data_IF_950191907866
#
_entry.id   IF_950191907866
#
_cell.length_a   1.000
_cell.length_b   1.000
_cell.length_c   1.000
_cell.angle_alpha   90.00
_cell.angle_beta   90.00
_cell.angle_gamma   90.00
#
_symmetry.space_group_name_H-M   'P 1'
#
loop_
_entity.id
_entity.type
_entity.pdbx_description
1 polymer ?
#
# COMPACT_ATOMS: atom_id res chain seq x y z
N UNK A 1 -1.36 -15.07 -10.43
CA UNK A 1 -2.25 -14.07 -9.52
C UNK A 1 -3.65 -14.13 -9.84
N UNK A 2 -4.67 -14.38 -9.31
CA UNK A 2 -6.03 -14.42 -9.81
C UNK A 2 -6.79 -13.16 -9.98
N UNK A 3 -7.50 -13.33 -10.80
CA UNK A 3 -8.69 -11.91 -10.82
C UNK A 3 -9.40 -11.76 -9.25
N UNK A 4 -9.78 -13.09 -8.97
CA UNK A 4 -10.56 -12.95 -7.35
C UNK A 4 -9.42 -12.02 -6.51
N UNK A 5 -8.15 -12.28 -6.64
CA UNK A 5 -7.36 -11.69 -5.63
C UNK A 5 -6.96 -10.03 -5.53
N UNK A 6 -7.02 -9.51 -6.24
CA UNK A 6 -6.77 -8.41 -7.55
C UNK A 6 -8.27 -7.84 -6.77
N UNK A 7 -9.46 -8.33 -7.08
CA UNK A 7 -11.32 -7.62 -6.51
C UNK A 7 -10.92 -7.58 -5.20
N UNK A 8 -10.54 -8.63 -4.25
CA UNK A 8 -10.58 -8.78 -3.14
C UNK A 8 -9.51 -7.67 -2.38
N UNK A 9 -8.06 -7.48 -2.67
CA UNK A 9 -7.34 -5.86 -2.26
C UNK A 9 -8.21 -4.49 -2.85
N UNK A 10 -8.73 -4.68 -3.79
CA UNK A 10 -9.90 -3.58 -4.16
C UNK A 10 -10.64 -3.34 -3.29
N UNK A 11 -11.48 -4.22 -2.94
CA UNK A 11 -12.63 -4.32 -2.13
C UNK A 11 -12.76 -3.00 -1.22
N UNK A 12 -11.68 -2.83 -0.38
CA UNK A 12 -10.98 -1.93 0.84
C UNK A 12 -11.02 -0.74 0.36
N UNK A 13 -11.28 0.43 1.35
CA UNK A 13 -11.23 2.02 1.01
C UNK A 13 -9.93 1.73 1.58
N UNK A 14 -9.34 1.82 2.21
CA UNK A 14 -7.84 2.12 3.11
C UNK A 14 -7.15 1.69 1.60
N UNK A 15 -6.95 0.21 1.30
CA UNK A 15 -5.85 -0.30 0.07
C UNK A 15 -6.33 0.93 -1.28
N UNK A 16 -7.81 0.99 -1.49
CA UNK A 16 -8.15 2.51 -2.93
C UNK A 16 -7.13 3.64 -2.35
N UNK A 17 -6.90 4.49 -1.21
CA UNK A 17 -6.88 5.46 -0.98
C UNK A 17 -4.86 5.47 -1.09
N UNK A 18 -4.55 4.24 -0.32
CA UNK A 18 -3.29 4.08 -0.49
C UNK A 18 -2.71 3.97 -1.87
N UNK A 19 -3.50 3.12 -3.12
CA UNK A 19 -3.21 3.67 -4.13
C UNK A 19 -3.32 5.06 -5.09
N UNK A 20 -4.49 5.76 -4.05
CA UNK A 20 -4.13 6.95 -4.91
C UNK A 20 -3.37 7.48 -4.40
N UNK A 21 -3.12 7.33 -3.23
CA UNK A 21 -2.02 8.40 -2.87
C UNK A 21 -0.57 8.12 -3.85
N UNK A 22 -0.32 6.63 -4.03
CA UNK A 22 1.25 6.12 -4.58
C UNK A 22 0.60 6.80 -6.18
N UNK A 23 -0.10 7.07 -6.67
CA UNK A 23 -0.50 7.13 -8.60
C UNK A 23 0.08 8.75 -8.46
N UNK A 24 -0.45 9.72 -7.24
CA UNK A 24 0.40 11.11 -6.97
C UNK A 24 1.73 10.65 -6.94
N UNK A 25 2.26 10.36 -5.92
CA UNK A 25 3.98 10.37 -6.03
C UNK A 25 4.33 9.37 -5.26
N UNK A 26 5.64 8.83 -5.36
CA UNK A 26 5.86 7.56 -4.80
C UNK A 26 6.50 8.32 -2.94
N UNK A 27 6.08 7.21 -2.31
CA UNK A 27 5.94 7.92 -0.73
C UNK A 27 6.82 5.97 0.11
N UNK A 28 7.07 6.45 1.24
CA UNK A 28 7.38 5.53 2.37
C UNK A 28 6.33 4.96 2.64
N UNK A 29 6.56 3.89 3.73
CA UNK A 29 5.69 3.36 4.62
C UNK A 29 5.05 4.09 5.85
N UNK A 30 5.73 5.18 5.88
CA UNK A 30 5.63 6.21 7.14
C UNK A 30 4.80 7.14 6.87
N UNK A 31 5.67 7.86 5.32
CA UNK A 31 4.80 8.26 4.99
C UNK A 31 3.33 8.56 4.21
N UNK A 32 3.11 6.99 3.92
CA UNK A 32 1.93 6.97 3.84
C UNK A 32 0.61 6.42 4.60
N UNK A 33 1.24 6.15 6.04
CA UNK A 33 0.69 5.91 7.29
C UNK A 33 0.40 7.34 8.06
N UNK A 34 1.05 8.62 7.84
CA UNK A 34 0.20 9.80 8.35
C UNK A 34 -0.71 10.24 7.76
N UNK A 35 -1.03 9.37 6.74
CA UNK A 35 -2.39 9.79 5.42
C UNK A 35 -3.77 9.39 6.45
N UNK A 36 -3.44 8.40 7.31
CA UNK A 36 -4.41 7.70 7.86
C UNK A 36 -4.46 7.73 9.59
N UNK A 37 -5.93 7.54 10.34
CA UNK A 37 -5.80 7.62 11.54
C UNK A 37 -5.76 5.60 12.18
N UNK A 38 -5.16 5.20 11.32
CA UNK A 38 -4.76 3.57 11.90
C UNK A 38 -3.26 3.46 12.27
N UNK A 39 -3.20 2.36 13.18
CA UNK A 39 -1.64 2.51 13.28
C UNK A 39 -0.66 1.86 12.13
N UNK A 40 0.46 2.07 11.97
CA UNK A 40 1.37 1.97 11.02
C UNK A 40 1.40 0.68 10.83
N UNK A 41 1.37 -0.47 11.87
CA UNK A 41 1.57 -1.75 11.27
C UNK A 41 0.06 -2.41 10.79
N UNK A 42 -1.23 -1.28 11.32
CA UNK A 42 -2.07 -1.97 9.72
C UNK A 42 -1.97 -1.70 8.53
N UNK A 43 -1.77 -0.41 8.42
CA UNK A 43 -1.21 0.38 7.04
C UNK A 43 0.04 -0.95 6.48
N UNK A 44 1.15 -1.05 7.26
CA UNK A 44 1.68 -2.36 7.08
C UNK A 44 0.84 -3.27 5.94
N UNK A 45 0.20 -4.21 6.80
CA UNK A 45 -0.48 -4.69 6.53
C UNK A 45 -1.60 -4.66 4.99
N UNK A 46 -1.76 -3.52 4.62
CA UNK A 46 -2.77 -3.43 3.93
C UNK A 46 -1.66 -3.06 2.47
N UNK A 47 -0.40 -2.79 2.90
CA UNK A 47 0.79 -2.76 1.65
C UNK A 47 1.00 -4.19 1.11
N UNK A 48 1.15 -4.92 2.22
CA UNK A 48 1.54 -6.15 1.96
C UNK A 48 0.26 -6.77 0.95
N UNK A 49 -0.77 -6.93 1.66
CA UNK A 49 -2.38 -7.29 0.62
C UNK A 49 -2.34 -6.83 -0.47
N UNK A 50 -1.28 -5.63 -1.00
CA UNK A 50 -1.49 -4.71 -2.19
C UNK A 50 -0.55 -5.53 -2.70
N UNK A 51 0.50 -5.37 -2.41
CA UNK A 51 2.01 -6.25 -2.76
C UNK A 51 1.59 -7.46 -3.33
N UNK A 52 1.03 -8.53 -2.99
CA UNK A 52 0.45 -9.65 -3.05
C UNK A 52 -0.63 -9.55 -3.84
N UNK A 53 -0.98 -8.72 -4.14
CA UNK A 53 -2.12 -8.58 -5.23
C UNK A 53 -1.61 -8.15 -6.66
N UNK A 54 -0.21 -7.84 -6.59
CA UNK A 54 1.06 -6.75 -7.62
C UNK A 54 0.13 -5.86 -8.25
N UNK A 55 -0.33 -4.67 -7.17
CA UNK A 55 -1.32 -3.82 -7.24
C UNK A 55 -0.20 -2.53 -6.82
N UNK A 56 0.51 -2.93 -6.32
CA UNK A 56 2.20 -2.02 -5.68
C UNK A 56 3.48 -2.88 -6.01
N UNK A 57 4.76 -1.94 -5.85
CA UNK A 57 5.75 -2.65 -5.84
C UNK A 57 6.53 -1.47 -4.68
N UNK A 58 8.05 -2.23 -4.46
CA UNK A 58 8.36 -1.55 -3.11
C UNK A 58 9.75 -1.54 -3.60
N UNK A 59 10.89 -0.34 -3.74
CA UNK A 59 12.14 0.25 -3.73
C UNK A 59 12.25 0.12 -2.26
N UNK A 60 14.08 -0.56 -2.10
CA UNK A 60 14.28 -0.28 -0.76
C UNK A 60 15.62 0.77 -1.27
N UNK A 61 15.70 1.88 -0.56
CA UNK A 61 16.41 3.10 -0.72
C UNK A 61 16.95 3.66 1.14
N UNK A 62 18.46 2.77 1.05
CA UNK A 62 19.30 2.73 2.35
C UNK A 62 18.28 2.26 3.37
N UNK A 63 17.50 2.82 4.67
CA UNK A 63 16.59 3.14 5.14
C UNK A 63 15.35 2.39 5.17
N UNK A 64 15.08 3.05 4.27
CA UNK A 64 13.44 3.28 3.77
C UNK A 64 13.26 2.32 2.92
N UNK A 65 12.03 1.79 2.51
CA UNK A 65 11.27 1.05 1.66
C UNK A 65 9.88 1.90 1.49
N UNK A 66 10.39 2.48 -0.19
CA UNK A 66 9.08 3.40 -1.15
C UNK A 66 7.89 2.75 -1.92
N UNK A 67 7.31 3.03 -1.99
CA UNK A 67 6.11 2.16 -2.85
C UNK A 67 5.50 3.34 -4.01
#
# INVERSE_FOLDING_TARGET
MSMQDTLQALADPTRREILNLLKQSRMSAGEISNHFSISGAAVSRHLSVLKEADLIRDEREGKYIYY
#
